data_IF_583006739795
#
_entry.id   IF_583006739795
#
_cell.length_a   1.000
_cell.length_b   1.000
_cell.length_c   1.000
_cell.angle_alpha   90.00
_cell.angle_beta   90.00
_cell.angle_gamma   90.00
#
_symmetry.space_group_name_H-M   'P 1'
#
loop_
_entity.id
_entity.type
_entity.pdbx_description
1 polymer ?
#
# COMPACT_ATOMS: atom_id res chain seq x y z
N UNK A 1 -21.51 -2.99 -25.42
CA UNK A 1 -21.67 -3.92 -24.88
C UNK A 1 -23.09 -3.36 -23.51
N UNK A 2 -23.63 -4.40 -23.13
CA UNK A 2 -24.79 -3.97 -22.40
C UNK A 2 -23.96 -3.29 -20.73
N UNK A 3 -24.71 -2.98 -20.04
CA UNK A 3 -24.15 -2.93 -18.58
C UNK A 3 -23.96 -3.87 -17.80
N UNK A 4 -24.98 -5.27 -18.12
CA UNK A 4 -24.69 -6.23 -17.30
C UNK A 4 -23.58 -7.45 -17.69
N UNK A 5 -23.42 -7.07 -19.02
CA UNK A 5 -21.84 -7.64 -19.86
C UNK A 5 -20.63 -6.78 -19.28
N UNK A 6 -20.85 -5.95 -18.78
CA UNK A 6 -19.80 -5.57 -18.46
C UNK A 6 -19.85 -5.63 -16.95
N UNK A 7 -20.63 -5.34 -15.73
CA UNK A 7 -20.90 -5.82 -14.89
C UNK A 7 -20.27 -7.20 -14.39
N UNK A 8 -20.93 -8.06 -15.35
CA UNK A 8 -20.61 -9.54 -15.31
C UNK A 8 -18.68 -9.96 -15.86
N UNK A 9 -18.28 -9.45 -16.50
CA UNK A 9 -16.49 -9.39 -16.73
C UNK A 9 -15.86 -8.36 -15.61
N UNK A 10 -16.61 -7.48 -15.00
CA UNK A 10 -15.58 -6.96 -14.22
C UNK A 10 -15.17 -8.34 -12.96
N UNK A 11 -16.47 -8.82 -12.30
CA UNK A 11 -16.92 -9.45 -10.76
C UNK A 11 -16.42 -10.69 -11.82
N UNK A 12 -16.22 -11.38 -12.94
CA UNK A 12 -15.82 -12.57 -13.32
C UNK A 12 -14.30 -12.45 -13.16
N UNK A 13 -13.60 -11.68 -13.57
CA UNK A 13 -12.19 -11.41 -13.58
C UNK A 13 -11.99 -11.01 -12.38
N UNK A 14 -12.80 -10.03 -11.88
CA UNK A 14 -12.32 -9.14 -10.22
C UNK A 14 -12.06 -10.37 -9.04
N UNK A 15 -13.16 -11.48 -9.27
CA UNK A 15 -13.18 -12.33 -8.19
C UNK A 15 -12.34 -13.93 -8.70
N UNK A 16 -11.91 -13.86 -10.02
CA UNK A 16 -11.68 -15.41 -10.12
C UNK A 16 -9.55 -14.88 -9.81
N UNK A 17 -9.18 -13.72 -10.11
CA UNK A 17 -8.18 -12.93 -9.24
C UNK A 17 -7.72 -13.04 -7.79
N UNK A 18 -8.87 -12.55 -7.26
CA UNK A 18 -8.93 -12.70 -5.82
C UNK A 18 -9.00 -13.79 -5.29
N UNK A 19 -10.00 -15.17 -5.94
CA UNK A 19 -9.56 -16.48 -5.20
C UNK A 19 -8.37 -17.04 -5.60
N UNK A 20 -7.68 -16.73 -6.85
CA UNK A 20 -6.13 -16.98 -7.37
C UNK A 20 -5.05 -16.40 -6.15
N UNK A 21 -4.98 -15.35 -5.69
CA UNK A 21 -4.15 -14.81 -5.21
C UNK A 21 -4.29 -14.93 -3.72
N UNK A 22 -5.61 -15.09 -3.00
CA UNK A 22 -5.83 -15.44 -1.72
C UNK A 22 -5.37 -16.89 -1.59
N UNK A 23 -5.78 -18.08 -2.61
CA UNK A 23 -4.89 -19.04 -2.49
C UNK A 23 -3.81 -19.46 -2.38
N UNK A 24 -2.82 -19.11 -3.35
CA UNK A 24 -1.26 -18.81 -3.59
C UNK A 24 -0.89 -18.12 -1.94
N UNK A 25 -1.51 -17.07 -1.50
CA UNK A 25 -1.70 -15.92 -0.19
C UNK A 25 -1.78 -17.12 0.82
N UNK A 26 -3.00 -17.40 1.22
CA UNK A 26 -3.32 -18.56 2.16
C UNK A 26 -2.28 -19.48 2.72
N UNK A 27 -1.82 -20.62 1.15
CA UNK A 27 -0.60 -21.69 1.07
C UNK A 27 0.51 -21.05 1.69
N UNK A 28 1.18 -19.83 1.64
CA UNK A 28 2.18 -19.05 2.03
C UNK A 28 1.88 -18.58 3.32
N UNK A 29 1.19 -18.35 3.41
CA UNK A 29 0.97 -17.97 5.51
C UNK A 29 0.64 -19.29 6.03
N UNK A 30 -0.41 -20.25 5.78
CA UNK A 30 0.10 -21.35 6.74
C UNK A 30 1.21 -22.05 6.36
N UNK A 31 2.03 -22.51 5.48
CA UNK A 31 3.49 -22.77 5.45
C UNK A 31 3.96 -21.74 6.44
N UNK A 32 4.20 -20.63 6.22
CA UNK A 32 5.13 -19.73 7.23
C UNK A 32 4.79 -19.89 8.71
N UNK A 33 3.38 -20.64 9.01
CA UNK A 33 2.61 -20.79 10.37
C UNK A 33 2.97 -22.24 10.81
N UNK A 34 3.11 -23.02 9.88
CA UNK A 34 3.65 -24.23 10.52
C UNK A 34 5.04 -24.34 10.40
N UNK A 35 6.19 -23.24 9.90
CA UNK A 35 7.38 -22.96 10.49
C UNK A 35 7.87 -22.59 11.76
N UNK A 36 7.11 -21.44 12.02
CA UNK A 36 7.11 -20.58 13.08
C UNK A 36 6.52 -21.39 14.39
N UNK A 37 5.60 -22.83 14.14
CA UNK A 37 5.17 -23.58 14.84
C UNK A 37 6.42 -24.53 15.58
N UNK A 38 7.25 -25.04 14.95
CA UNK A 38 8.65 -25.87 14.76
C UNK A 38 8.95 -25.42 16.17
N UNK A 39 9.35 -23.93 16.24
CA UNK A 39 9.97 -23.22 17.46
C UNK A 39 9.81 -23.75 18.62
N UNK A 40 10.75 -23.68 19.39
CA UNK A 40 10.63 -23.46 20.72
C UNK A 40 9.57 -22.94 21.53
N UNK A 41 8.61 -23.50 22.53
CA UNK A 41 7.56 -23.22 23.41
C UNK A 41 8.15 -21.84 24.01
N UNK A 42 8.35 -20.24 24.23
CA UNK A 42 8.17 -19.61 24.89
C UNK A 42 7.31 -19.24 26.41
N UNK A 43 8.20 -19.38 27.15
CA UNK A 43 7.69 -19.38 28.33
C UNK A 43 7.19 -17.64 29.06
N UNK A 44 6.49 -17.93 29.97
CA UNK A 44 5.44 -17.18 30.63
C UNK A 44 5.61 -15.54 30.73
N UNK A 45 6.85 -15.74 30.82
CA UNK A 45 7.78 -14.48 30.69
C UNK A 45 7.83 -13.46 29.25
N UNK A 46 7.45 -14.01 28.30
CA UNK A 46 7.34 -13.34 26.99
C UNK A 46 5.94 -13.02 26.90
N UNK A 47 4.83 -13.65 27.91
CA UNK A 47 3.87 -12.72 28.06
C UNK A 47 3.04 -11.39 28.95
N UNK A 48 4.09 -11.16 29.85
CA UNK A 48 4.25 -10.53 30.80
C UNK A 48 4.56 -8.75 30.46
N UNK A 49 3.87 -8.07 31.59
CA UNK A 49 4.31 -6.74 31.35
C UNK A 49 2.98 -5.71 29.72
N UNK A 50 2.05 -6.56 29.40
CA UNK A 50 1.32 -6.13 28.54
C UNK A 50 1.47 -4.57 28.09
N UNK A 51 0.95 -3.67 28.95
CA UNK A 51 0.55 -2.48 29.01
C UNK A 51 2.17 -1.67 28.28
N UNK A 52 2.74 -2.07 28.75
CA UNK A 52 4.67 -1.36 28.47
C UNK A 52 4.66 -2.04 27.09
N UNK A 53 4.65 -2.98 26.29
CA UNK A 53 4.56 -3.79 25.45
C UNK A 53 4.09 -2.96 24.22
N UNK A 54 2.59 -2.91 24.76
CA UNK A 54 1.55 -2.08 24.01
C UNK A 54 1.65 -0.57 23.70
N UNK A 55 2.29 0.11 24.60
CA UNK A 55 2.94 1.26 24.05
C UNK A 55 4.35 1.20 23.81
N UNK A 56 5.13 0.64 23.42
CA UNK A 56 6.32 0.55 22.93
C UNK A 56 6.09 -0.14 21.37
N UNK A 57 5.00 -1.12 21.15
CA UNK A 57 4.34 -1.17 20.09
C UNK A 57 3.93 0.26 19.19
N UNK A 58 3.27 0.83 19.62
CA UNK A 58 2.54 2.36 19.45
C UNK A 58 3.64 3.18 19.14
N UNK A 59 4.65 3.33 19.99
CA UNK A 59 6.09 4.25 19.49
C UNK A 59 6.55 3.93 18.76
N UNK A 60 7.04 2.66 19.03
CA UNK A 60 8.19 1.98 17.86
C UNK A 60 7.64 2.09 16.28
N UNK A 61 6.51 1.16 16.27
CA UNK A 61 5.97 0.40 15.02
C UNK A 61 4.63 2.16 14.39
N UNK A 62 3.99 2.44 14.92
CA UNK A 62 3.19 3.24 14.52
C UNK A 62 4.01 4.58 14.49
N UNK A 63 4.41 5.09 15.58
CA UNK A 63 5.11 6.10 15.40
C UNK A 63 6.56 6.05 14.86
N UNK A 64 7.11 5.41 14.39
CA UNK A 64 8.39 5.18 14.05
C UNK A 64 9.91 5.49 14.10
N UNK A 65 9.37 5.68 15.83
CA UNK A 65 10.64 6.28 17.07
C UNK A 65 11.93 6.08 16.54
N UNK A 66 12.29 4.62 16.43
CA UNK A 66 13.91 4.53 15.92
C UNK A 66 14.16 4.67 14.15
N UNK A 67 13.03 4.54 13.16
CA UNK A 67 13.52 5.17 12.17
C UNK A 67 13.65 6.37 11.83
N UNK A 68 12.93 6.96 12.59
CA UNK A 68 13.05 8.49 12.08
C UNK A 68 14.28 9.57 12.86
N UNK A 69 14.70 8.37 13.39
CA UNK A 69 16.24 8.68 13.87
C UNK A 69 17.10 9.35 12.47
N UNK A 70 16.84 8.26 11.51
CA UNK A 70 17.81 8.55 10.13
C UNK A 70 16.63 9.32 9.17
N UNK A 71 16.94 10.56 8.88
CA UNK A 71 16.11 11.49 8.62
C UNK A 71 15.35 10.81 6.68
N UNK A 72 16.26 10.65 6.02
CA UNK A 72 15.80 10.83 4.40
C UNK A 72 15.12 9.16 4.27
N UNK A 73 15.41 7.56 4.81
CA UNK A 73 14.95 6.42 4.87
C UNK A 73 13.94 6.41 5.93
N UNK A 74 13.96 6.99 7.00
CA UNK A 74 13.02 7.13 7.81
C UNK A 74 11.65 7.83 7.60
N UNK A 75 11.72 9.15 7.12
CA UNK A 75 10.91 9.83 6.63
C UNK A 75 10.12 9.27 5.72
N UNK A 76 10.63 8.50 4.46
CA UNK A 76 10.05 7.96 3.34
C UNK A 76 9.42 6.55 4.09
N UNK A 77 9.79 5.81 5.13
CA UNK A 77 9.49 4.20 5.80
C UNK A 77 7.95 4.73 6.45
N UNK A 78 8.15 6.01 7.24
CA UNK A 78 7.02 6.76 8.07
C UNK A 78 5.94 7.10 6.85
N UNK A 79 5.83 7.80 6.12
CA UNK A 79 4.63 7.44 5.20
C UNK A 79 4.20 6.59 4.20
N UNK A 80 5.32 5.62 4.13
CA UNK A 80 4.84 4.74 3.21
C UNK A 80 4.20 3.61 4.24
N UNK A 81 4.11 3.48 4.84
CA UNK A 81 3.70 2.45 6.31
C UNK A 81 2.11 3.60 6.79
N UNK A 82 2.56 4.45 6.90
CA UNK A 82 0.94 5.38 7.11
C UNK A 82 -0.07 4.92 5.63
N UNK A 83 0.75 5.19 4.67
CA UNK A 83 -0.18 4.86 3.55
C UNK A 83 -0.65 3.93 3.16
N UNK A 84 0.06 2.72 3.85
CA UNK A 84 -0.83 1.30 3.85
C UNK A 84 -2.42 1.59 4.49
N UNK A 85 -2.09 2.21 5.57
CA UNK A 85 -3.23 2.29 6.53
C UNK A 85 -4.36 3.52 5.47
N UNK A 86 -3.86 4.43 5.66
CA UNK A 86 -4.98 5.27 4.78
C UNK A 86 -5.50 4.76 3.06
N UNK A 87 -4.82 4.55 2.56
CA UNK A 87 -4.88 3.65 1.56
C UNK A 87 -5.64 2.24 0.98
N UNK A 88 -5.70 1.77 2.68
CA UNK A 88 -6.65 0.86 2.20
C UNK A 88 -7.95 1.04 2.21
N UNK A 89 -8.36 1.93 2.45
CA UNK A 89 -9.81 2.79 2.19
C UNK A 89 -10.12 2.79 0.70
N UNK A 90 -9.17 3.01 0.24
CA UNK A 90 -9.55 3.00 -1.40
C UNK A 90 -9.64 2.22 -1.95
N UNK A 91 -8.48 0.76 -1.60
CA UNK A 91 -8.97 -0.84 -1.89
C UNK A 91 -10.27 -1.51 -1.59
N UNK A 92 -10.54 -0.77 -0.42
CA UNK A 92 -12.13 -1.64 0.12
C UNK A 92 -13.36 -0.61 -0.75
N UNK A 93 -13.12 0.45 -0.95
CA UNK A 93 -14.26 1.26 -2.11
C UNK A 93 -14.05 0.65 -3.73
N UNK A 94 -12.68 0.75 -3.73
CA UNK A 94 -12.77 -0.24 -5.14
C UNK A 94 -13.28 -1.77 -5.44
N UNK A 95 -13.07 -2.37 -4.41
CA UNK A 95 -13.65 -3.66 -4.26
C UNK A 95 -15.07 -4.03 -4.44
N UNK A 96 -15.78 -2.81 -3.51
CA UNK A 96 -17.25 -2.79 -2.96
C UNK A 96 -17.38 -2.05 -5.03
N UNK A 97 -16.91 -1.73 -5.89
CA UNK A 97 -17.09 -0.89 -7.10
C UNK A 97 -16.94 -2.14 -8.02
N UNK A 98 -16.73 -3.42 -7.65
CA UNK A 98 -17.00 -4.81 -8.32
C UNK A 98 -18.58 -4.74 -8.30
N UNK A 99 -19.18 -4.69 -7.39
CA UNK A 99 -20.73 -4.89 -7.24
C UNK A 99 -21.62 -3.62 -7.13
N UNK A 100 -21.26 -2.51 -6.58
CA UNK A 100 -21.94 -1.21 -7.12
C UNK A 100 -21.46 -0.43 -7.17
N UNK A 101 -21.34 0.61 -8.74
CA UNK A 101 -20.28 1.59 -9.13
C UNK A 101 -20.33 2.65 -8.39
N UNK A 102 -21.06 2.77 -7.54
CA UNK A 102 -20.95 3.88 -6.67
C UNK A 102 -20.61 3.53 -4.70
N UNK A 103 -20.31 2.75 -5.00
CA UNK A 103 -19.91 1.87 -3.74
C UNK A 103 -18.79 3.25 -3.01
N UNK A 104 -18.81 3.24 -1.65
CA UNK A 104 -18.16 4.42 -1.09
C UNK A 104 -17.68 3.49 0.63
N UNK A 105 -17.45 4.09 1.57
CA UNK A 105 -16.82 3.45 2.53
C UNK A 105 -17.94 4.36 3.48
N UNK A 106 -18.74 3.62 4.30
CA UNK A 106 -19.84 4.11 5.19
C UNK A 106 -19.48 5.01 6.02
N UNK A 107 -19.77 6.58 6.08
CA UNK A 107 -19.40 7.77 7.28
C UNK A 107 -18.82 8.53 6.40
N UNK A 108 -16.97 8.07 6.33
CA UNK A 108 -16.46 8.74 5.80
C UNK A 108 -15.94 9.01 4.14
N UNK A 109 -16.56 8.00 3.39
CA UNK A 109 -16.54 8.13 2.01
C UNK A 109 -16.90 9.33 1.21
N UNK A 110 -17.05 10.11 1.82
CA UNK A 110 -17.98 11.72 1.57
C UNK A 110 -17.58 12.52 1.71
N UNK A 111 -16.22 12.41 2.72
CA UNK A 111 -15.57 13.72 2.97
C UNK A 111 -14.05 13.63 2.15
N UNK A 112 -14.44 15.10 1.76
CA UNK A 112 -13.53 15.45 0.93
C UNK A 112 -12.01 15.28 1.77
N UNK A 113 -11.91 15.43 3.56
CA UNK A 113 -10.62 14.97 3.93
C UNK A 113 -9.84 13.90 3.48
N UNK A 114 -10.95 12.76 3.51
CA UNK A 114 -10.43 11.61 3.25
C UNK A 114 -9.62 11.55 1.69
N UNK A 115 -10.39 12.09 0.96
CA UNK A 115 -10.00 12.16 -0.59
C UNK A 115 -8.74 13.08 -0.52
N UNK A 116 -8.65 13.73 -0.02
CA UNK A 116 -6.56 14.83 0.53
C UNK A 116 -6.70 13.98 1.35
N UNK A 117 -6.10 13.31 2.09
CA UNK A 117 -5.31 12.17 2.83
C UNK A 117 -4.85 11.04 1.98
N UNK A 118 -5.92 10.27 0.95
CA UNK A 118 -5.52 9.60 0.30
C UNK A 118 -4.28 10.19 -0.82
N UNK A 119 -4.78 11.47 -1.66
CA UNK A 119 -3.94 12.02 -2.33
C UNK A 119 -2.68 12.49 -1.57
N UNK A 120 -2.53 13.35 -0.38
CA UNK A 120 -1.25 13.15 -0.20
C UNK A 120 -0.63 12.24 0.20
N UNK A 121 -0.81 11.08 0.65
CA UNK A 121 -0.43 9.94 1.27
C UNK A 121 0.59 9.23 -0.06
N UNK A 122 -0.51 8.90 -1.07
CA UNK A 122 -0.20 8.74 -2.59
C UNK A 122 1.48 9.21 -3.34
N UNK A 123 1.09 10.51 -3.20
CA UNK A 123 2.17 11.18 -3.35
C UNK A 123 3.09 11.57 -2.57
N UNK A 124 3.34 11.05 -1.43
CA UNK A 124 4.30 10.86 -0.29
C UNK A 124 5.13 9.52 -0.56
N UNK A 125 4.58 8.52 -1.24
CA UNK A 125 4.22 7.24 -1.23
C UNK A 125 5.63 7.32 -2.91
N UNK A 126 4.82 7.96 -3.74
CA UNK A 126 5.39 8.28 -5.09
C UNK A 126 6.69 8.67 -4.79
N UNK A 127 7.45 10.40 -3.73
CA UNK A 127 8.40 10.57 -3.45
C UNK A 127 9.39 9.75 -2.48
N UNK A 128 8.65 8.58 -1.68
CA UNK A 128 9.24 7.58 -1.04
C UNK A 128 9.98 6.74 -2.22
N UNK A 129 9.31 6.23 -3.02
CA UNK A 129 9.76 5.23 -4.25
C UNK A 129 11.50 5.77 -4.30
N UNK A 130 10.59 6.94 -5.20
CA UNK A 130 11.60 7.69 -5.65
C UNK A 130 13.43 8.31 -4.71
N UNK A 131 13.04 8.40 -3.59
CA UNK A 131 13.95 8.60 -2.48
C UNK A 131 14.74 7.20 -2.15
N UNK A 132 13.81 5.69 -2.15
CA UNK A 132 14.51 4.62 -1.98
C UNK A 132 15.62 4.15 -3.32
N UNK A 133 15.05 4.46 -4.00
CA UNK A 133 15.38 4.18 -6.05
C UNK A 133 17.03 5.24 -5.42
N UNK A 134 17.11 5.99 -5.45
CA UNK A 134 18.68 7.04 -5.02
C UNK A 134 19.02 6.46 -4.17
N UNK A 135 18.88 6.28 -3.29
CA UNK A 135 19.44 5.33 -2.37
C UNK A 135 19.93 3.93 -2.43
N UNK A 136 19.28 3.52 -3.41
CA UNK A 136 19.71 1.93 -3.41
C UNK A 136 21.06 1.90 -4.37
N UNK A 137 20.82 2.94 -5.48
CA UNK A 137 21.48 3.23 -6.62
C UNK A 137 22.56 3.64 -6.44
N UNK A 138 23.01 4.63 -5.18
CA UNK A 138 23.89 5.58 -4.82
C UNK A 138 25.08 4.95 -3.94
N UNK A 139 23.76 3.51 -3.06
CA UNK A 139 24.86 2.92 -2.13
C UNK A 139 25.01 1.42 -2.62
N UNK A 140 24.85 1.20 -4.04
CA UNK A 140 25.09 -0.30 -4.46
C UNK A 140 26.25 -0.96 -3.80
N UNK A 141 26.23 -2.14 -2.90
CA UNK A 141 27.28 -2.85 -3.01
C UNK A 141 27.92 -3.34 -3.88
N UNK A 142 27.94 -3.64 -4.95
CA UNK A 142 28.61 -3.82 -5.78
C UNK A 142 29.34 -2.63 -6.50
N UNK A 143 29.18 -1.70 -6.28
CA UNK A 143 30.16 -0.60 -6.66
C UNK A 143 30.66 -0.31 -5.31
N UNK A 144 30.10 0.05 -4.20
CA UNK A 144 31.41 0.56 -2.67
C UNK A 144 31.54 -0.58 -1.66
N UNK A 145 31.40 -1.88 -1.78
CA UNK A 145 31.95 -3.12 -1.43
C UNK A 145 31.22 -3.20 -0.13
N UNK A 146 32.22 -3.37 1.02
CA UNK A 146 31.91 -3.65 2.34
C UNK A 146 31.32 -2.19 3.22
N UNK A 147 32.04 -1.16 2.33
CA UNK A 147 30.94 0.25 2.53
C UNK A 147 29.31 0.57 2.67
N UNK A 148 28.96 -0.22 1.84
CA UNK A 148 27.36 0.21 1.55
C UNK A 148 26.86 -0.83 2.60
N UNK A 149 26.10 -0.02 3.20
CA UNK A 149 24.91 -0.43 3.97
C UNK A 149 24.19 -1.88 3.73
N UNK A 150 24.65 -2.12 2.46
CA UNK A 150 23.38 -3.13 1.58
C UNK A 150 24.28 -4.37 1.92
N UNK A 151 25.53 -4.35 2.27
CA UNK A 151 26.53 -5.44 2.07
C UNK A 151 25.60 -6.52 2.50
N UNK A 152 26.17 -7.84 1.84
CA UNK A 152 25.70 -8.82 2.48
C UNK A 152 23.93 -8.84 2.79
N UNK A 153 23.04 -8.15 2.02
CA UNK A 153 21.76 -8.02 1.54
C UNK A 153 21.10 -8.43 0.56
N UNK A 154 19.98 -9.48 0.58
CA UNK A 154 19.20 -9.25 -0.56
C UNK A 154 18.85 -8.62 -1.44
N UNK A 155 19.87 -7.50 -2.46
CA UNK A 155 19.18 -6.69 -2.97
C UNK A 155 18.06 -7.07 -4.30
N UNK A 156 18.42 -8.24 -4.80
CA UNK A 156 16.96 -8.72 -5.76
C UNK A 156 15.55 -8.43 -5.40
N UNK A 157 15.38 -9.10 -4.35
CA UNK A 157 13.95 -8.91 -3.55
C UNK A 157 13.77 -7.47 -3.25
N UNK A 158 14.65 -6.93 -2.92
CA UNK A 158 14.10 -5.34 -2.48
C UNK A 158 13.87 -4.56 -3.61
N UNK A 159 14.73 -4.54 -4.68
CA UNK A 159 14.30 -4.16 -6.14
C UNK A 159 13.03 -4.59 -6.46
N UNK A 160 12.73 -6.08 -6.82
CA UNK A 160 11.48 -6.66 -6.47
C UNK A 160 10.48 -5.83 -5.79
N UNK A 161 10.41 -5.65 -4.19
CA UNK A 161 9.31 -4.68 -3.47
C UNK A 161 9.43 -3.39 -4.12
N UNK A 162 10.27 -3.19 -4.27
CA UNK A 162 10.33 -1.27 -5.13
C UNK A 162 9.14 -1.14 -6.38
N UNK A 163 10.19 -2.01 -7.02
CA UNK A 163 8.76 -2.15 -8.83
C UNK A 163 7.41 -2.39 -8.21
N UNK A 164 7.05 -3.75 -7.62
CA UNK A 164 5.64 -3.86 -7.10
C UNK A 164 4.95 -2.73 -5.89
N UNK A 165 5.81 -1.98 -5.30
CA UNK A 165 5.07 -0.87 -5.00
C UNK A 165 4.56 0.33 -6.25
N UNK A 166 6.05 0.54 -6.58
CA UNK A 166 5.63 1.73 -8.07
C UNK A 166 4.30 0.78 -9.03
N UNK A 167 4.12 -0.36 -8.95
CA UNK A 167 2.82 -0.88 -9.64
C UNK A 167 1.52 -0.68 -9.07
N UNK A 168 1.43 -0.75 -7.63
CA UNK A 168 0.48 0.17 -6.97
C UNK A 168 0.21 1.48 -6.70
N UNK A 169 1.33 2.23 -6.78
CA UNK A 169 1.20 3.82 -7.07
C UNK A 169 0.35 4.17 -8.74
N UNK A 170 1.15 3.66 -9.40
CA UNK A 170 0.59 3.78 -11.43
C UNK A 170 -1.20 3.42 -11.38
N UNK A 171 -1.30 2.28 -10.73
CA UNK A 171 -2.29 1.54 -10.89
C UNK A 171 -3.33 2.07 -10.28
N UNK A 172 -3.17 2.24 -8.99
CA UNK A 172 -4.19 3.63 -8.17
C UNK A 172 -4.27 4.88 -8.66
N UNK A 173 -3.51 5.26 -9.53
CA UNK A 173 -3.59 6.77 -10.10
C UNK A 173 -4.42 6.43 -11.44
N UNK A 174 -4.53 5.40 -12.27
CA UNK A 174 -5.17 5.31 -13.08
C UNK A 174 -6.59 4.92 -12.42
N UNK A 175 -6.95 3.73 -11.44
CA UNK A 175 -8.26 3.99 -11.56
C UNK A 175 -9.12 4.64 -10.47
N UNK A 176 -7.86 6.02 -9.84
CA UNK A 176 -9.13 6.93 -9.46
C UNK A 176 -9.32 7.87 -10.38
N UNK A 177 -8.24 7.84 -11.34
CA UNK A 177 -8.47 8.85 -12.62
C UNK A 177 -9.50 8.72 -13.44
N UNK A 178 -10.02 7.25 -13.65
CA UNK A 178 -10.70 6.83 -14.27
C UNK A 178 -12.18 7.12 -13.74
N UNK A 179 -12.27 7.26 -12.29
CA UNK A 179 -13.55 6.98 -11.25
C UNK A 179 -13.48 8.63 -11.86
N UNK A 180 -12.94 9.63 -11.74
CA UNK A 180 -13.00 10.97 -11.70
C UNK A 180 -14.38 11.07 -13.49
N UNK A 181 -13.72 10.50 -14.13
CA UNK A 181 -14.71 10.49 -15.17
C UNK A 181 -15.73 9.74 -15.84
N UNK A 182 -15.44 8.79 -14.67
CA UNK A 182 -17.42 7.52 -15.07
C UNK A 182 -18.01 8.63 -14.13
N UNK A 183 -17.65 9.40 -13.24
CA UNK A 183 -18.08 10.08 -12.02
C UNK A 183 -18.75 9.25 -10.37
N UNK A 184 -18.04 8.29 -10.56
CA UNK A 184 -18.01 7.52 -9.24
C UNK A 184 -17.32 7.63 -8.06
N UNK A 185 -16.46 8.77 -8.26
CA UNK A 185 -15.40 8.96 -7.27
C UNK A 185 -16.62 9.82 -6.58
N UNK A 186 -16.33 8.87 -5.09
CA UNK A 186 -17.06 9.83 -3.85
C UNK A 186 -16.67 11.10 -3.20
N UNK A 187 -15.80 11.57 -3.67
CA UNK A 187 -14.97 12.89 -3.10
C UNK A 187 -14.70 13.99 -4.09
N UNK A 188 -15.06 15.27 -4.17
CA UNK A 188 -15.17 16.08 -4.54
C UNK A 188 -13.40 16.78 -5.22
N UNK A 189 -13.10 18.15 -4.60
CA UNK A 189 -12.01 19.13 -5.19
C UNK A 189 -11.10 18.43 -4.18
N UNK A 190 -10.60 18.32 -2.92
CA UNK A 190 -10.29 17.56 -1.56
C UNK A 190 -9.52 16.68 -2.22
N UNK A 191 -9.85 15.53 -3.02
CA UNK A 191 -8.47 14.68 -4.20
C UNK A 191 -8.13 14.97 -5.49
N UNK A 192 -7.71 16.31 -4.96
CA UNK A 192 -6.87 17.18 -5.88
C UNK A 192 -6.19 16.32 -6.81
N UNK A 193 -5.23 15.68 -6.63
CA UNK A 193 -3.85 14.82 -7.65
C UNK A 193 -4.81 13.74 -8.52
N UNK A 194 -5.64 13.02 -7.76
CA UNK A 194 -6.81 12.35 -8.62
C UNK A 194 -7.79 13.15 -9.25
N UNK A 195 -8.62 14.30 -8.63
CA UNK A 195 -8.87 15.05 -9.87
C UNK A 195 -7.90 15.47 -11.04
N UNK A 196 -6.84 15.94 -10.79
CA UNK A 196 -5.98 15.97 -12.02
C UNK A 196 -5.35 15.06 -12.87
N UNK A 197 -5.38 13.44 -12.40
CA UNK A 197 -5.22 12.78 -12.93
C UNK A 197 -6.59 12.58 -14.20
N UNK A 198 -7.61 12.70 -13.48
CA UNK A 198 -8.94 12.32 -14.18
C UNK A 198 -8.90 13.39 -15.51
N UNK A 199 -8.69 14.46 -15.41
CA UNK A 199 -8.24 15.75 -16.39
C UNK A 199 -7.65 15.30 -17.21
N UNK A 200 -6.54 14.28 -17.21
CA UNK A 200 -5.48 13.79 -17.61
C UNK A 200 -5.61 12.86 -18.56
N UNK A 201 -6.51 12.16 -18.13
CA UNK A 201 -6.83 10.85 -19.01
C UNK A 201 -8.76 11.15 -19.56
N UNK A 202 -9.27 11.97 -19.86
CA UNK A 202 -10.40 12.75 -20.20
C UNK A 202 -10.51 12.48 -21.37
N UNK A 203 -9.31 12.90 -22.29
CA UNK A 203 -9.09 12.32 -23.63
C UNK A 203 -9.36 10.43 -23.97
N UNK A 204 -9.28 9.67 -23.01
CA UNK A 204 -9.44 8.16 -23.25
C UNK A 204 -11.06 7.57 -23.08
N UNK A 205 -11.57 9.02 -22.74
CA UNK A 205 -13.00 8.36 -22.15
C UNK A 205 -13.81 8.93 -20.81
#
# INVERSE_FOLDING_TARGET
MTENVQMMIRLVVGLSMTVLVGYFSARRVFWLYRLVMTGQKVGAERTSDVGRRVWTQIREVAGQAKLLKWSIPGIAHFFTMWAFFVLLTVYIEAYGQLFSHFCAIPISGLWDALGFLQDFFITAVTLSIFAFMIIRITRNPREIGRASRFYGSHNGGAWLILVMILNVVWTFLLLRGAAVNTGSLPYGNGAYLTQLIGKIMAPLG
#
